data_IF_478663615996
#
_entry.id   IF_478663615996
#
_cell.length_a   1.000
_cell.length_b   1.000
_cell.length_c   1.000
_cell.angle_alpha   90.00
_cell.angle_beta   90.00
_cell.angle_gamma   90.00
#
_symmetry.space_group_name_H-M   'P 1'
#
loop_
_entity.id
_entity.type
_entity.pdbx_description
1 polymer ?
#
# COMPACT_ATOMS: atom_id res chain seq x y z
N UNK A 1 23.31 21.17 6.03
CA UNK A 1 22.34 20.37 6.92
C UNK A 1 22.05 20.79 8.68
N UNK A 2 23.78 20.87 8.98
CA UNK A 2 24.04 20.61 10.83
C UNK A 2 23.05 21.66 11.07
N UNK A 3 23.07 23.04 10.16
CA UNK A 3 22.89 24.76 10.78
C UNK A 3 21.54 24.72 10.54
N UNK A 4 20.52 23.37 10.02
CA UNK A 4 18.84 23.32 10.00
C UNK A 4 18.74 22.81 11.42
N UNK A 5 19.50 21.55 11.40
CA UNK A 5 19.61 20.45 12.57
C UNK A 5 19.60 21.92 13.82
N UNK A 6 20.37 22.40 14.15
CA UNK A 6 21.11 23.78 14.79
C UNK A 6 19.81 24.88 15.54
N UNK A 7 18.94 24.92 14.36
CA UNK A 7 18.57 25.96 14.46
C UNK A 7 16.63 26.06 14.90
N UNK A 8 16.52 24.04 15.02
CA UNK A 8 15.28 23.25 14.80
C UNK A 8 15.57 23.37 16.88
N UNK A 9 16.71 22.71 16.99
CA UNK A 9 17.42 22.33 18.55
C UNK A 9 16.91 23.89 19.59
N UNK A 10 17.61 24.82 18.72
CA UNK A 10 17.65 25.92 19.32
C UNK A 10 16.31 26.63 19.67
N UNK A 11 15.27 26.57 18.74
CA UNK A 11 13.34 26.74 18.66
C UNK A 11 12.67 26.02 19.29
N UNK A 12 13.01 24.61 19.08
CA UNK A 12 11.81 23.60 19.41
C UNK A 12 12.21 22.83 20.58
N UNK A 13 13.53 23.30 21.36
CA UNK A 13 14.13 22.08 22.19
C UNK A 13 14.15 20.98 21.91
N UNK A 14 13.91 20.32 20.87
CA UNK A 14 13.94 18.74 20.17
C UNK A 14 15.33 18.43 19.92
N UNK A 15 15.50 17.25 20.92
CA UNK A 15 17.04 16.23 20.98
C UNK A 15 16.93 16.27 19.64
N UNK A 16 18.47 16.36 18.97
CA UNK A 16 18.71 15.99 17.93
C UNK A 16 18.60 15.17 17.02
N UNK A 17 18.85 13.54 18.00
CA UNK A 17 18.79 12.83 17.89
C UNK A 17 16.78 12.51 17.20
N UNK A 18 16.14 13.24 17.56
CA UNK A 18 14.77 12.92 17.22
C UNK A 18 14.49 13.37 15.94
N UNK A 19 15.05 15.02 15.38
CA UNK A 19 15.03 15.11 14.09
C UNK A 19 15.43 14.77 13.10
N UNK A 20 17.01 13.72 13.70
CA UNK A 20 17.66 12.89 12.67
C UNK A 20 16.56 11.44 12.15
N UNK A 21 16.25 11.38 13.14
CA UNK A 21 15.16 9.87 13.39
C UNK A 21 13.64 10.53 12.18
N UNK A 22 13.24 11.50 12.08
CA UNK A 22 12.14 11.87 11.39
C UNK A 22 12.50 12.34 10.24
N UNK A 23 13.74 12.67 9.81
CA UNK A 23 14.57 12.76 8.81
C UNK A 23 14.63 11.48 8.05
N UNK A 24 15.36 10.49 8.32
CA UNK A 24 15.51 9.35 8.60
C UNK A 24 13.83 8.57 7.81
N UNK A 25 13.06 8.62 8.47
CA UNK A 25 11.78 8.51 8.46
C UNK A 25 11.19 9.20 6.95
N UNK A 26 11.27 10.06 6.98
CA UNK A 26 10.43 11.30 5.73
C UNK A 26 11.53 10.39 4.41
N UNK A 27 12.91 10.13 4.48
CA UNK A 27 13.59 9.68 3.70
C UNK A 27 12.90 8.44 3.22
N UNK A 28 13.15 7.45 4.28
CA UNK A 28 12.37 5.90 4.06
C UNK A 28 11.10 5.68 3.30
N UNK A 29 10.43 6.68 3.64
CA UNK A 29 9.10 6.83 3.35
C UNK A 29 9.02 7.05 1.33
N UNK A 30 9.84 8.04 1.30
CA UNK A 30 9.93 8.33 -0.19
C UNK A 30 10.92 7.28 -0.80
N UNK A 31 11.92 6.58 -0.16
CA UNK A 31 12.35 5.53 -1.16
C UNK A 31 11.86 4.37 -1.00
N UNK A 32 10.84 3.91 0.05
CA UNK A 32 9.90 2.75 0.04
C UNK A 32 8.83 3.48 -1.34
N UNK A 33 8.07 4.29 -1.43
CA UNK A 33 7.34 4.65 -2.57
C UNK A 33 8.14 4.09 -3.49
N UNK A 34 9.03 4.45 -3.87
CA UNK A 34 9.61 5.12 -5.28
C UNK A 34 9.90 3.51 -5.42
N UNK A 35 10.59 2.51 -4.84
CA UNK A 35 10.40 1.40 -4.98
C UNK A 35 9.48 0.71 -5.04
N UNK A 36 8.31 1.18 -4.56
CA UNK A 36 6.67 0.37 -4.62
C UNK A 36 6.35 0.30 -5.98
N UNK A 37 6.29 1.92 -6.84
CA UNK A 37 5.84 2.56 -7.68
C UNK A 37 6.57 2.01 -8.92
N UNK A 38 8.20 1.75 -8.71
CA UNK A 38 8.85 0.93 -10.18
C UNK A 38 8.81 -0.32 -9.75
N UNK A 39 8.17 -1.35 -8.72
CA UNK A 39 7.77 -2.73 -8.78
C UNK A 39 6.44 -2.85 -9.35
N UNK A 40 5.35 -1.94 -9.19
CA UNK A 40 4.05 -1.81 -9.71
C UNK A 40 4.41 -1.91 -11.51
N UNK A 41 5.37 -0.73 -11.79
CA UNK A 41 5.30 -0.94 -13.38
C UNK A 41 6.16 -2.17 -13.82
N UNK A 42 7.06 -2.44 -13.42
CA UNK A 42 7.80 -3.90 -13.41
C UNK A 42 6.79 -4.55 -13.72
N UNK A 43 6.01 -4.95 -12.46
CA UNK A 43 4.49 -6.32 -12.84
C UNK A 43 3.64 -5.67 -13.94
N UNK A 44 3.44 -4.82 -13.51
CA UNK A 44 2.24 -4.36 -14.82
C UNK A 44 2.57 -4.29 -16.27
N UNK A 45 4.09 -4.40 -16.78
CA UNK A 45 4.92 -4.39 -17.94
C UNK A 45 4.90 -5.57 -18.27
N UNK A 46 5.28 -6.55 -17.33
CA UNK A 46 4.99 -7.87 -17.52
C UNK A 46 3.94 -8.82 -17.66
N UNK A 47 2.80 -8.27 -17.29
CA UNK A 47 1.34 -8.57 -17.55
C UNK A 47 0.83 -7.85 -18.70
N UNK A 48 1.56 -7.02 -19.79
CA UNK A 48 1.04 -6.28 -21.06
C UNK A 48 0.34 -7.95 -21.90
N UNK A 49 1.32 -8.51 -21.67
CA UNK A 49 1.25 -9.61 -22.42
C UNK A 49 -0.46 -10.09 -22.29
N UNK A 50 -0.48 -10.80 -20.79
CA UNK A 50 -1.88 -11.22 -21.21
C UNK A 50 -3.39 -10.86 -20.95
N UNK A 51 -2.77 -9.13 -21.29
CA UNK A 51 -3.86 -8.19 -21.68
C UNK A 51 -4.53 -8.84 -22.91
N UNK A 52 -3.16 -8.47 -23.94
CA UNK A 52 -3.31 -8.47 -25.56
C UNK A 52 -4.05 -9.82 -25.64
N UNK A 53 -3.39 -11.48 -25.29
CA UNK A 53 -3.66 -12.42 -25.36
C UNK A 53 -5.84 -12.18 -24.54
N UNK A 54 -5.83 -11.75 -23.78
CA UNK A 54 -7.51 -11.56 -23.71
C UNK A 54 -8.31 -10.74 -24.39
N UNK A 55 -7.79 -10.05 -24.76
CA UNK A 55 -8.32 -9.32 -25.82
C UNK A 55 -9.22 -10.07 -27.03
N UNK A 56 -8.16 -10.85 -27.83
CA UNK A 56 -8.33 -12.05 -28.34
C UNK A 56 -8.84 -13.15 -28.80
N UNK A 57 -9.18 -13.46 -27.32
CA UNK A 57 -10.22 -14.39 -26.81
C UNK A 57 -11.34 -14.16 -27.08
N UNK A 58 -12.61 -15.24 -27.65
CA UNK A 58 -13.74 -15.32 -27.87
C UNK A 58 -14.46 -14.83 -26.76
N UNK A 59 -15.37 -13.86 -26.82
CA UNK A 59 -16.19 -13.69 -25.59
C UNK A 59 -17.73 -14.41 -25.48
N UNK A 60 -17.47 -15.12 -25.93
CA UNK A 60 -18.64 -16.33 -25.81
C UNK A 60 -18.29 -17.42 -24.57
N UNK A 61 -17.12 -17.50 -24.10
CA UNK A 61 -16.50 -18.78 -23.33
C UNK A 61 -15.77 -17.56 -22.09
N UNK A 62 -17.18 -17.01 -21.45
CA UNK A 62 -16.34 -15.61 -20.08
C UNK A 62 -16.26 -16.98 -19.14
N UNK A 63 -16.03 -18.24 -18.87
CA UNK A 63 -15.20 -18.97 -18.25
C UNK A 63 -13.96 -18.99 -18.21
N UNK A 64 -13.60 -19.29 -19.68
CA UNK A 64 -12.42 -19.85 -19.98
C UNK A 64 -11.79 -18.76 -19.73
N UNK A 65 -12.00 -17.13 -20.18
CA UNK A 65 -11.03 -15.83 -19.90
C UNK A 65 -11.32 -15.77 -18.65
N UNK A 66 -11.85 -16.05 -17.50
CA UNK A 66 -11.93 -15.78 -15.95
C UNK A 66 -10.79 -16.89 -15.33
N UNK A 67 -10.75 -18.11 -15.84
CA UNK A 67 -10.00 -19.16 -15.62
C UNK A 67 -8.56 -18.99 -16.23
N UNK A 68 -8.52 -18.21 -17.58
CA UNK A 68 -7.59 -17.98 -17.93
C UNK A 68 -6.38 -16.86 -17.00
N UNK A 69 -7.18 -15.97 -16.90
CA UNK A 69 -6.92 -14.81 -15.91
C UNK A 69 -6.67 -15.06 -14.68
N UNK A 70 -7.70 -15.91 -13.86
CA UNK A 70 -7.32 -16.25 -12.43
C UNK A 70 -6.05 -16.90 -12.20
N UNK A 71 -5.40 -18.16 -13.51
CA UNK A 71 -4.12 -18.86 -13.47
C UNK A 71 -3.14 -17.81 -13.73
N UNK A 72 -3.00 -16.83 -14.66
CA UNK A 72 -1.77 -15.82 -15.37
C UNK A 72 -1.63 -14.66 -14.12
N UNK A 73 -2.59 -13.97 -13.27
CA UNK A 73 -2.57 -13.20 -12.83
C UNK A 73 -3.09 -13.53 -10.89
N UNK A 74 -2.90 -14.56 -10.73
CA UNK A 74 -3.19 -15.13 -9.33
C UNK A 74 -4.33 -14.15 -8.67
N UNK A 75 -5.49 -14.03 -8.80
CA UNK A 75 -6.73 -13.23 -8.39
C UNK A 75 -7.74 -13.31 -9.41
N UNK A 76 -9.03 -14.08 -8.73
CA UNK A 76 -9.99 -14.20 -9.23
C UNK A 76 -10.71 -12.80 -9.21
N UNK A 77 -11.53 -12.46 -10.69
CA UNK A 77 -12.11 -11.23 -11.36
C UNK A 77 -13.01 -12.49 -12.21
N UNK A 78 -14.66 -11.78 -11.93
CA UNK A 78 -15.59 -11.47 -12.79
C UNK A 78 -14.96 -11.08 -14.18
N UNK A 79 -15.77 -12.09 -15.33
CA UNK A 79 -15.54 -11.50 -16.63
C UNK A 79 -15.96 -10.06 -17.14
N UNK A 80 -17.08 -9.32 -16.22
CA UNK A 80 -17.52 -8.47 -16.68
C UNK A 80 -16.36 -7.24 -16.02
N UNK A 81 -15.72 -7.63 -14.85
CA UNK A 81 -14.54 -6.83 -14.10
C UNK A 81 -13.54 -6.56 -15.04
N UNK A 82 -13.02 -7.85 -15.85
CA UNK A 82 -12.13 -8.08 -16.89
C UNK A 82 -12.04 -7.37 -17.69
N UNK A 83 -13.67 -7.46 -18.56
CA UNK A 83 -13.54 -6.41 -19.55
C UNK A 83 -13.81 -5.52 -19.45
N UNK A 84 -13.97 -4.53 -18.39
CA UNK A 84 -14.19 -3.24 -18.02
C UNK A 84 -12.77 -2.44 -17.81
N UNK A 85 -12.01 -2.74 -17.24
CA UNK A 85 -10.58 -2.97 -17.14
C UNK A 85 -9.80 -3.40 -18.42
N UNK A 86 -10.09 -4.20 -19.25
CA UNK A 86 -9.78 -4.43 -20.58
C UNK A 86 -9.78 -2.99 -21.47
N UNK A 87 -10.69 -2.09 -21.01
CA UNK A 87 -11.14 -0.92 -22.33
C UNK A 87 -10.93 -0.16 -21.81
N UNK A 88 -9.98 0.56 -21.22
CA UNK A 88 -9.21 1.06 -20.27
C UNK A 88 -7.96 1.50 -21.00
N UNK A 89 -7.42 3.04 -20.71
CA UNK A 89 -6.02 3.52 -21.45
C UNK A 89 -5.03 2.44 -21.00
N UNK A 90 -4.90 1.84 -19.89
CA UNK A 90 -3.77 1.44 -18.44
C UNK A 90 -4.44 0.16 -18.32
N UNK A 91 -4.90 -1.04 -19.01
CA UNK A 91 -5.43 -2.36 -18.17
C UNK A 91 -4.47 -2.69 -17.42
N UNK A 92 -3.53 -3.36 -18.04
CA UNK A 92 -2.83 -4.26 -16.62
C UNK A 92 -2.40 -3.20 -15.58
N UNK A 93 -1.88 -2.05 -15.92
CA UNK A 93 -1.85 -1.12 -14.47
C UNK A 93 -3.48 -1.18 -13.74
N UNK A 94 -4.48 -0.97 -14.00
CA UNK A 94 -5.48 -0.96 -13.78
C UNK A 94 -6.21 -2.26 -12.79
N UNK A 95 -5.58 -3.10 -13.67
CA UNK A 95 -5.95 -4.54 -12.96
C UNK A 95 -5.21 -4.93 -11.64
N UNK A 96 -4.27 -4.43 -12.18
CA UNK A 96 -2.94 -4.48 -10.76
C UNK A 96 -3.24 -3.35 -9.42
N UNK A 97 -3.70 -2.50 -9.75
CA UNK A 97 -4.00 -1.46 -9.07
C UNK A 97 -5.46 -2.09 -8.22
N UNK A 98 -6.28 -2.76 -9.12
CA UNK A 98 -7.88 -3.46 -8.54
C UNK A 98 -7.36 -4.54 -7.81
N UNK A 99 -6.54 -5.65 -8.36
CA UNK A 99 -6.02 -6.96 -6.79
C UNK A 99 -6.29 -6.28 -5.22
N UNK A 100 -5.29 -5.05 -5.23
CA UNK A 100 -5.10 -4.72 -3.80
C UNK A 100 -6.25 -4.13 -3.27
N UNK A 101 -6.60 -3.15 -4.02
CA UNK A 101 -7.91 -2.35 -4.04
C UNK A 101 -9.00 -2.50 -4.18
N UNK A 102 -9.55 -3.74 -4.40
CA UNK A 102 -10.87 -4.30 -4.70
C UNK A 102 -12.02 -3.99 -3.32
N UNK A 103 -11.31 -4.30 -2.01
CA UNK A 103 -12.23 -4.34 -1.00
C UNK A 103 -12.78 -2.77 -0.97
N UNK A 104 -12.28 -1.94 -1.65
CA UNK A 104 -12.48 0.05 -1.66
C UNK A 104 -13.37 -0.36 -2.98
N UNK A 105 -13.96 -0.78 -3.74
CA UNK A 105 -14.68 -0.53 -4.89
C UNK A 105 -16.08 -1.71 -4.85
N UNK A 106 -16.75 -1.42 -5.58
CA UNK A 106 -18.22 -1.90 -6.15
C UNK A 106 -18.58 -1.84 -7.72
N UNK A 107 -18.68 -2.85 -7.87
CA UNK A 107 -18.94 -2.76 -9.35
C UNK A 107 -20.44 -2.61 -9.27
N UNK A 108 -20.79 -2.04 -10.17
CA UNK A 108 -22.62 -1.47 -10.50
C UNK A 108 -23.14 -2.69 -11.01
N UNK A 109 -23.94 -3.73 -10.82
CA UNK A 109 -24.17 -5.10 -11.37
C UNK A 109 -25.01 -4.89 -13.09
N UNK A 110 -25.88 -2.95 -12.64
CA UNK A 110 -26.42 -2.34 -14.36
C UNK A 110 -25.18 -2.43 -15.01
N UNK A 111 -24.72 -1.08 -14.51
CA UNK A 111 -23.93 -0.03 -15.80
C UNK A 111 -22.66 -0.42 -16.02
N UNK A 112 -21.97 -2.03 -15.19
CA UNK A 112 -20.67 -2.76 -15.47
C UNK A 112 -19.28 -1.56 -15.24
N UNK A 113 -20.08 0.13 -14.24
CA UNK A 113 -19.32 1.09 -13.64
C UNK A 113 -18.52 0.14 -12.56
N UNK A 114 -17.47 0.63 -12.19
CA UNK A 114 -16.75 0.42 -11.40
C UNK A 114 -16.76 2.19 -10.18
N UNK A 115 -17.42 1.37 -9.31
CA UNK A 115 -17.80 3.12 -8.51
C UNK A 115 -16.94 2.95 -7.07
N UNK A 116 -16.90 3.90 -5.88
CA UNK A 116 -16.61 3.27 -4.83
C UNK A 116 -17.11 2.77 -4.17
N UNK A 117 -17.16 2.03 -2.46
CA UNK A 117 -18.16 1.69 -1.89
C UNK A 117 -18.64 3.04 -1.75
N UNK A 118 -19.76 2.91 -1.06
CA UNK A 118 -20.78 4.26 -0.16
C UNK A 118 -20.22 4.73 0.94
N UNK A 119 -19.62 4.06 1.18
CA UNK A 119 -18.48 4.79 2.80
C UNK A 119 -17.66 5.14 2.42
N UNK A 120 -16.84 4.95 0.84
CA UNK A 120 -15.56 5.59 0.74
C UNK A 120 -15.48 6.68 -0.15
N UNK A 121 -15.09 8.15 0.22
CA UNK A 121 -15.14 9.06 -0.75
C UNK A 121 -13.26 9.11 -0.84
N UNK A 122 -12.80 10.03 -2.00
CA UNK A 122 -11.62 10.04 -2.19
C UNK A 122 -10.99 10.84 -1.20
N UNK A 123 -11.67 12.13 -0.40
CA UNK A 123 -11.23 12.84 0.68
C UNK A 123 -11.12 11.41 2.17
N UNK A 124 -12.03 10.48 1.89
CA UNK A 124 -12.05 9.62 3.51
C UNK A 124 -10.28 8.45 2.90
N UNK A 125 -10.46 8.15 2.19
CA UNK A 125 -9.36 7.52 1.19
C UNK A 125 -7.87 7.70 1.34
N UNK A 126 -7.65 9.05 1.26
CA UNK A 126 -6.33 10.08 2.07
C UNK A 126 -6.65 10.12 3.13
N UNK A 127 -7.43 10.84 3.90
CA UNK A 127 -7.51 10.32 5.73
C UNK A 127 -6.94 8.68 6.07
N UNK A 128 -7.87 7.87 5.82
CA UNK A 128 -7.48 6.48 6.16
C UNK A 128 -6.00 6.28 5.55
N UNK A 129 -5.02 6.46 4.54
CA UNK A 129 -4.09 6.52 4.25
C UNK A 129 -2.76 7.38 4.96
N UNK A 130 -3.19 8.47 5.22
CA UNK A 130 -2.72 9.61 6.55
C UNK A 130 -2.77 8.49 7.59
N UNK A 131 -3.67 8.19 8.17
CA UNK A 131 -3.64 7.74 9.75
C UNK A 131 -2.47 6.26 9.67
N UNK A 132 -2.67 5.48 8.58
CA UNK A 132 -1.86 4.09 8.64
C UNK A 132 -0.53 4.17 8.85
N UNK A 133 -0.47 5.91 8.01
CA UNK A 133 1.20 6.09 7.79
C UNK A 133 1.38 6.55 8.87
N UNK A 134 0.76 7.29 10.12
CA UNK A 134 1.27 7.67 11.94
C UNK A 134 1.38 6.61 12.42
N UNK A 135 0.51 5.44 12.25
CA UNK A 135 0.57 3.95 12.86
C UNK A 135 1.69 3.40 12.48
N UNK A 136 2.04 3.27 11.14
CA UNK A 136 3.28 2.71 10.83
C UNK A 136 4.37 3.47 11.89
N UNK A 137 4.67 4.99 11.68
CA UNK A 137 5.75 5.21 12.54
C UNK A 137 5.48 5.18 13.72
N UNK A 138 4.51 5.38 14.68
CA UNK A 138 3.95 5.32 16.06
C UNK A 138 4.67 3.48 16.37
N UNK A 139 4.10 3.03 16.04
CA UNK A 139 4.70 1.49 16.35
C UNK A 139 6.31 0.95 15.78
N UNK A 140 6.91 1.63 14.76
CA UNK A 140 7.99 1.11 14.72
C UNK A 140 8.96 2.24 15.25
N UNK A 141 8.35 3.39 15.53
CA UNK A 141 9.23 4.43 16.70
C UNK A 141 9.44 3.01 17.69
N UNK A 142 8.46 2.92 18.54
CA UNK A 142 7.89 2.51 19.66
C UNK A 142 8.61 0.84 19.75
N UNK A 143 9.12 -0.18 18.60
CA UNK A 143 9.57 -0.96 18.64
C UNK A 143 11.02 -1.00 18.73
N UNK A 144 11.32 0.03 18.16
CA UNK A 144 13.13 0.57 17.97
C UNK A 144 13.18 0.96 18.93
N UNK A 145 12.76 2.09 20.28
CA UNK A 145 12.90 2.46 21.28
C UNK A 145 12.94 1.69 21.90
N UNK A 146 12.28 0.09 22.32
CA UNK A 146 12.21 -0.72 22.51
C UNK A 146 13.44 -1.82 23.12
N UNK A 147 13.92 -1.63 21.51
CA UNK A 147 15.40 -2.67 21.77
C UNK A 147 16.60 -2.04 22.40
N UNK A 148 16.07 -0.10 22.37
CA UNK A 148 17.17 0.22 23.85
C UNK A 148 17.39 -0.52 25.36
N UNK A 149 15.98 -0.72 25.39
CA UNK A 149 15.71 -1.20 26.78
C UNK A 149 16.06 -2.71 26.97
N UNK A 150 15.89 -3.34 25.85
CA UNK A 150 16.40 -4.67 25.78
C UNK A 150 17.99 -5.25 26.55
N UNK A 151 18.96 -3.60 25.78
CA UNK A 151 20.07 -3.94 26.08
C UNK A 151 20.48 -3.97 27.43
N UNK A 152 19.62 -3.08 28.13
CA UNK A 152 20.18 -2.73 29.78
C UNK A 152 19.19 -4.03 30.57
N UNK A 153 18.34 -4.70 30.48
CA UNK A 153 17.43 -5.70 30.15
C UNK A 153 18.53 -7.06 30.69
N UNK A 154 19.16 -7.53 29.78
CA UNK A 154 20.36 -8.65 29.78
C UNK A 154 20.73 -8.76 30.57
N UNK A 155 21.03 -8.11 32.15
CA UNK A 155 21.27 -8.50 32.86
C UNK A 155 20.65 -8.87 34.02
N UNK A 156 19.39 -9.23 34.36
CA UNK A 156 18.48 -9.63 34.84
C UNK A 156 16.84 -10.32 34.42
N UNK A 157 16.59 -11.20 34.72
CA UNK A 157 15.74 -12.48 34.49
C UNK A 157 15.42 -12.47 32.90
N UNK A 158 15.80 -13.72 32.87
CA UNK A 158 15.25 -14.63 31.52
C UNK A 158 13.74 -14.02 31.02
N UNK A 159 12.80 -13.93 31.60
CA UNK A 159 11.33 -13.81 31.40
C UNK A 159 11.30 -12.45 30.80
N UNK A 160 11.65 -11.31 31.66
CA UNK A 160 11.59 -9.87 31.45
C UNK A 160 12.01 -9.75 30.05
N UNK A 161 13.13 -10.59 29.28
CA UNK A 161 13.63 -9.97 28.03
C UNK A 161 13.20 -10.60 26.98
N UNK A 162 12.22 -12.01 27.44
CA UNK A 162 11.56 -12.75 26.64
C UNK A 162 10.10 -11.84 26.21
N UNK A 163 9.56 -11.32 26.95
CA UNK A 163 8.41 -10.35 26.98
C UNK A 163 9.08 -8.97 26.28
N UNK A 164 9.95 -8.33 26.34
CA UNK A 164 10.58 -7.64 25.69
C UNK A 164 10.58 -7.78 24.06
N UNK A 165 11.32 -9.07 24.29
CA UNK A 165 11.40 -9.06 22.76
C UNK A 165 10.52 -9.84 21.76
N UNK A 166 8.69 -10.26 22.38
CA UNK A 166 7.88 -10.46 22.05
C UNK A 166 6.71 -9.29 21.36
N UNK A 167 7.11 -8.26 22.66
CA UNK A 167 6.56 -6.78 22.55
C UNK A 167 7.06 -6.27 21.25
N UNK A 168 8.06 -5.93 21.09
CA UNK A 168 8.59 -5.13 19.62
C UNK A 168 8.40 -6.07 18.57
N UNK A 169 8.34 -7.85 18.24
CA UNK A 169 7.82 -7.94 17.33
C UNK A 169 7.17 -7.85 16.52
N UNK A 170 5.61 -8.05 18.35
CA UNK A 170 4.43 -7.60 17.80
C UNK A 170 4.27 -6.01 16.86
N UNK A 171 5.01 -5.39 17.75
CA UNK A 171 5.23 -3.95 17.31
C UNK A 171 5.42 -3.52 15.76
N UNK A 172 6.61 -4.01 15.75
CA UNK A 172 6.66 -4.81 14.09
C UNK A 172 5.66 -4.82 13.56
N UNK A 173 5.07 -6.29 13.98
CA UNK A 173 4.16 -6.80 12.77
C UNK A 173 2.84 -5.89 12.48
N UNK A 174 2.78 -4.49 13.84
CA UNK A 174 1.34 -3.99 13.66
C UNK A 174 2.00 -2.75 12.77
N UNK A 175 2.82 -2.76 12.37
CA UNK A 175 3.93 -1.56 11.94
C UNK A 175 3.52 -2.29 10.39
N UNK A 176 3.97 -2.76 10.41
CA UNK A 176 4.18 -3.87 8.51
C UNK A 176 2.33 -3.88 7.92
N UNK A 177 1.42 -3.99 9.37
CA UNK A 177 0.03 -4.15 9.21
C UNK A 177 -0.56 -2.88 8.37
N UNK A 178 -0.23 -1.29 9.01
CA UNK A 178 -0.05 -0.51 8.90
C UNK A 178 0.77 -0.17 7.44
N UNK A 179 2.01 -0.21 7.46
CA UNK A 179 2.16 -0.52 5.63
C UNK A 179 1.13 -0.77 4.88
N UNK A 180 1.23 -1.93 4.74
CA UNK A 180 -0.08 -2.58 3.67
C UNK A 180 -1.20 -2.06 3.78
N UNK A 181 -1.96 -1.81 4.95
CA UNK A 181 -3.28 -1.20 4.33
C UNK A 181 -3.20 0.34 3.81
N UNK A 182 -1.81 0.85 4.08
CA UNK A 182 -1.46 2.52 3.71
C UNK A 182 -1.30 2.50 1.99
N UNK A 183 -0.47 1.38 1.88
CA UNK A 183 -0.48 0.80 0.36
C UNK A 183 -1.70 0.76 -0.48
N UNK A 184 -2.53 -0.40 -0.10
CA UNK A 184 -3.80 -0.79 -0.72
C UNK A 184 -5.16 1.02 -0.71
N UNK A 185 -4.72 1.99 0.33
CA UNK A 185 -5.59 2.72 0.34
C UNK A 185 -5.07 3.83 -0.89
N UNK A 186 -3.73 3.85 -1.15
CA UNK A 186 -3.26 4.39 -2.13
C UNK A 186 -3.21 3.83 -3.35
N UNK A 187 -2.99 2.86 -3.54
CA UNK A 187 -3.43 2.40 -4.58
C UNK A 187 -4.72 2.04 -5.27
N UNK A 188 -5.69 2.24 -4.19
CA UNK A 188 -7.82 2.42 -4.06
C UNK A 188 -7.41 3.84 -4.92
N UNK A 189 -6.96 4.89 -4.05
CA UNK A 189 -6.59 6.10 -4.91
C UNK A 189 -6.16 6.45 -6.72
N UNK A 190 -4.90 6.13 -6.61
CA UNK A 190 -4.37 5.95 -7.92
C UNK A 190 -5.18 5.10 -8.91
N UNK A 191 -5.88 4.14 -9.01
CA UNK A 191 -7.03 3.36 -9.42
C UNK A 191 -8.39 4.58 -9.72
N UNK A 192 -8.68 5.18 -8.76
CA UNK A 192 -9.79 6.44 -9.03
C UNK A 192 -9.43 7.22 -10.16
N UNK A 193 -7.98 8.09 -9.48
CA UNK A 193 -7.44 8.94 -10.97
C UNK A 193 -6.96 8.59 -12.25
N UNK A 194 -7.01 6.70 -12.44
CA UNK A 194 -6.49 6.61 -13.75
C UNK A 194 -8.17 6.48 -14.35
N UNK A 195 -9.12 5.87 -13.17
CA UNK A 195 -10.54 5.81 -14.21
C UNK A 195 -11.28 6.97 -14.72
N UNK A 196 -10.75 8.41 -13.80
CA UNK A 196 -11.33 9.37 -13.91
C UNK A 196 -10.82 9.99 -15.53
N UNK A 197 -9.67 9.85 -16.07
CA UNK A 197 -8.91 10.23 -17.10
C UNK A 197 -9.74 9.98 -17.89
N UNK A 198 -9.88 8.26 -18.06
CA UNK A 198 -10.62 7.63 -19.24
C UNK A 198 -12.34 8.07 -19.03
N UNK A 199 -12.36 8.43 -18.40
CA UNK A 199 -13.66 9.45 -18.55
C UNK A 199 -14.03 10.50 -19.38
N UNK A 200 -13.04 11.39 -19.12
CA UNK A 200 -12.81 12.88 -20.02
C UNK A 200 -12.13 12.87 -20.88
#
# INVERSE_FOLDING_TARGET
MESLIKYAENVFQIPQVSIFSMLLFLFSIKVAKKYFDSKIEEVSSKKRFVVEELKTLDKSNAYLVEQVFSERYGYLMNYKEIVYFLRTSRPSLNIHLYQSAAPYFVFNKTDSQLKLHSKNTVRALRLKGFFFMIGYYAFSMLGLSLLNIIHELKSGNDSSFLTSLFLIVSLLFFSAMCATAQIKTEQARKLLISIEFDKS
#
